data_IF_022708541847
#
_entry.id   IF_022708541847
#
_cell.length_a   1.000
_cell.length_b   1.000
_cell.length_c   1.000
_cell.angle_alpha   90.00
_cell.angle_beta   90.00
_cell.angle_gamma   90.00
#
_symmetry.space_group_name_H-M   'P 1'
#
loop_
_entity.id
_entity.type
_entity.pdbx_description
1 polymer ?
#
# COMPACT_ATOMS: atom_id res chain seq x y z
N UNK A 1 25.76 41.55 17.72
CA UNK A 1 25.28 42.29 16.71
C UNK A 1 23.97 42.11 16.95
N UNK A 2 22.81 43.51 16.57
CA UNK A 2 22.24 43.77 17.39
C UNK A 2 20.84 43.02 15.77
N UNK A 3 19.64 42.47 16.50
CA UNK A 3 19.15 41.87 15.02
C UNK A 3 18.20 43.20 13.86
N UNK A 4 18.35 44.48 14.51
CA UNK A 4 17.56 45.16 14.10
C UNK A 4 18.58 46.14 12.97
N UNK A 5 19.86 45.65 12.95
CA UNK A 5 21.37 45.62 12.01
C UNK A 5 20.97 45.04 10.26
N UNK A 6 20.45 44.05 10.67
CA UNK A 6 20.29 42.89 9.25
C UNK A 6 18.39 42.93 8.99
N UNK A 7 17.41 44.34 9.20
CA UNK A 7 16.41 43.72 8.77
C UNK A 7 16.00 45.19 7.67
N UNK A 8 16.02 45.71 6.67
CA UNK A 8 15.63 46.98 6.48
C UNK A 8 14.30 46.60 4.90
N UNK A 9 13.17 46.36 5.56
CA UNK A 9 12.27 46.32 4.87
C UNK A 9 11.16 47.36 4.03
N UNK A 10 11.91 48.71 4.00
CA UNK A 10 11.03 49.79 3.54
C UNK A 10 11.67 50.38 2.13
N UNK A 11 12.84 49.45 1.38
CA UNK A 11 12.27 50.40 0.31
C UNK A 11 12.10 49.09 -1.09
N UNK A 12 12.06 49.24 -2.25
CA UNK A 12 11.27 48.42 -3.02
C UNK A 12 12.54 47.57 -3.66
N UNK A 13 13.67 47.72 -3.18
CA UNK A 13 15.12 47.10 -3.70
C UNK A 13 15.71 47.47 -3.29
N UNK A 14 16.30 46.06 -1.97
CA UNK A 14 17.42 46.56 -1.39
C UNK A 14 18.56 45.31 -1.77
N UNK A 15 19.47 45.90 -2.35
CA UNK A 15 21.16 44.74 -2.75
C UNK A 15 21.13 44.07 -1.85
N UNK A 16 21.18 44.62 -0.51
CA UNK A 16 21.76 44.26 0.83
C UNK A 16 20.51 43.24 1.27
N UNK A 17 19.33 43.20 1.29
CA UNK A 17 18.42 42.08 1.51
C UNK A 17 18.70 40.55 1.63
N UNK A 18 18.44 40.03 2.98
CA UNK A 18 18.50 38.60 2.74
C UNK A 18 17.49 37.68 1.64
N UNK A 19 18.77 37.16 0.74
CA UNK A 19 17.34 35.87 0.11
C UNK A 19 16.27 35.13 1.21
N UNK A 20 15.71 34.45 0.43
CA UNK A 20 15.02 33.81 1.09
C UNK A 20 15.30 32.28 1.81
N UNK A 21 16.31 31.79 0.90
CA UNK A 21 17.23 30.94 1.58
C UNK A 21 18.12 31.40 2.65
N UNK A 22 18.44 32.39 2.68
CA UNK A 22 19.34 33.15 3.53
C UNK A 22 18.70 33.72 5.04
N UNK A 23 17.58 33.89 4.94
CA UNK A 23 16.79 34.20 5.98
C UNK A 23 15.95 32.60 6.38
N UNK A 24 15.27 31.77 5.84
CA UNK A 24 15.25 30.88 6.27
C UNK A 24 16.93 30.11 7.02
N UNK A 25 17.55 29.83 6.63
CA UNK A 25 18.89 29.60 7.14
C UNK A 25 18.84 30.41 8.72
N UNK A 26 19.00 31.40 8.55
CA UNK A 26 19.46 32.37 9.64
C UNK A 26 18.19 32.44 10.88
N UNK A 27 16.75 32.02 10.16
CA UNK A 27 15.68 31.54 11.14
C UNK A 27 16.10 30.29 11.83
N UNK A 28 16.48 29.02 11.40
CA UNK A 28 16.65 28.13 11.45
C UNK A 28 17.52 27.87 12.74
N UNK A 29 18.66 28.50 12.17
CA UNK A 29 20.19 28.95 13.30
C UNK A 29 19.79 29.47 15.00
N UNK A 30 18.62 30.08 14.66
CA UNK A 30 18.28 30.45 16.12
C UNK A 30 16.64 30.02 16.58
N UNK A 31 16.49 28.94 16.12
CA UNK A 31 15.52 28.29 16.59
C UNK A 31 16.31 26.73 17.94
N UNK A 32 15.52 26.93 18.53
CA UNK A 32 15.98 25.46 19.69
C UNK A 32 14.82 24.53 19.16
N UNK A 33 14.94 23.70 19.02
CA UNK A 33 13.70 22.01 18.61
C UNK A 33 12.87 22.29 19.99
N UNK A 34 12.14 21.91 20.54
CA UNK A 34 10.94 21.42 21.91
C UNK A 34 11.85 19.95 22.23
N UNK A 35 12.85 19.95 23.09
CA UNK A 35 12.88 18.78 23.51
C UNK A 35 12.27 17.50 24.63
N UNK A 36 11.13 18.56 24.62
CA UNK A 36 10.75 17.50 26.17
C UNK A 36 9.51 16.63 25.47
N UNK A 37 9.49 15.76 26.25
CA UNK A 37 8.32 14.55 25.97
C UNK A 37 7.67 14.02 26.76
N UNK A 38 6.50 13.77 26.77
CA UNK A 38 5.36 13.42 27.48
C UNK A 38 4.63 12.23 26.74
N UNK A 39 3.87 11.06 27.57
CA UNK A 39 2.81 10.37 27.39
C UNK A 39 1.63 10.43 27.62
N UNK A 40 0.88 10.89 27.12
CA UNK A 40 -0.72 11.42 27.04
C UNK A 40 -1.63 10.13 26.41
N UNK A 41 -2.78 10.01 26.81
CA UNK A 41 -3.70 8.94 26.58
C UNK A 41 -4.27 9.95 24.83
N UNK A 42 -4.80 8.53 24.13
CA UNK A 42 -4.70 8.68 22.48
C UNK A 42 -6.07 9.58 22.40
N UNK A 43 -7.01 10.15 23.54
CA UNK A 43 -7.87 10.85 22.84
C UNK A 43 -7.52 12.35 23.27
N UNK A 44 -6.11 12.44 23.96
CA UNK A 44 -5.52 13.66 24.04
C UNK A 44 -4.57 13.79 23.20
N UNK A 45 -3.91 13.02 22.38
CA UNK A 45 -3.02 13.63 21.21
C UNK A 45 -3.48 14.31 20.32
N UNK A 46 -4.67 14.57 19.73
CA UNK A 46 -4.81 15.42 19.04
C UNK A 46 -4.18 17.14 19.36
N UNK A 47 -3.64 17.54 18.09
CA UNK A 47 -2.64 18.23 17.62
C UNK A 47 -1.10 18.53 18.35
N UNK A 48 -0.97 17.28 18.62
CA UNK A 48 0.52 16.92 19.36
C UNK A 48 0.96 16.15 18.03
N UNK A 49 2.59 16.52 18.48
CA UNK A 49 3.72 15.86 17.85
C UNK A 49 4.07 14.89 18.23
N UNK A 50 4.44 13.84 16.88
CA UNK A 50 5.33 12.42 17.58
C UNK A 50 6.77 12.71 17.49
N UNK A 51 7.35 12.12 19.53
CA UNK A 51 8.38 12.03 19.59
C UNK A 51 9.56 11.06 19.17
N UNK A 52 8.46 10.23 18.71
CA UNK A 52 9.29 9.00 17.72
C UNK A 52 8.32 8.50 17.01
N UNK A 53 8.89 7.56 15.97
CA UNK A 53 8.26 6.61 14.82
C UNK A 53 7.14 5.76 15.77
N UNK A 54 6.15 5.40 15.17
CA UNK A 54 5.29 4.22 15.87
C UNK A 54 5.13 3.18 14.30
N UNK A 55 5.70 2.40 14.90
CA UNK A 55 6.35 1.06 14.48
C UNK A 55 4.50 0.22 14.08
N UNK A 56 4.98 -0.16 12.89
CA UNK A 56 3.77 -1.02 12.73
C UNK A 56 3.77 -2.68 12.83
N UNK A 57 3.01 -3.25 13.75
CA UNK A 57 3.57 -4.29 15.26
C UNK A 57 3.34 -5.38 13.91
N UNK A 58 2.38 -5.15 12.74
CA UNK A 58 1.95 -6.87 12.12
C UNK A 58 1.78 -5.95 10.64
N UNK A 59 1.85 -7.00 9.42
CA UNK A 59 1.20 -6.25 8.17
C UNK A 59 0.29 -6.13 8.17
N UNK A 60 -0.25 -5.20 7.21
CA UNK A 60 -1.65 -4.89 6.56
C UNK A 60 -1.48 -4.95 5.21
N UNK A 61 -2.41 -5.46 4.65
CA UNK A 61 -2.84 -6.99 5.23
C UNK A 61 -1.51 -7.72 5.69
N UNK A 62 -2.78 -8.92 6.91
CA UNK A 62 -1.61 -9.70 7.04
C UNK A 62 -0.85 -10.52 6.05
N UNK A 63 -1.50 -11.00 5.29
CA UNK A 63 -1.38 -11.95 4.65
C UNK A 63 -1.46 -11.45 2.97
N UNK A 64 -1.10 -12.33 1.69
CA UNK A 64 -1.71 -11.98 0.50
C UNK A 64 -3.06 -12.28 0.16
N UNK A 65 -3.91 -11.50 -0.19
CA UNK A 65 -5.09 -11.80 -0.81
C UNK A 65 -5.74 -11.12 -1.59
N UNK A 66 -7.09 -11.77 -2.33
CA UNK A 66 -7.56 -11.17 -3.52
C UNK A 66 -7.85 -9.54 -3.26
N UNK A 67 -7.93 -8.81 -4.17
CA UNK A 67 -8.39 -7.77 -4.08
C UNK A 67 -9.97 -7.63 -4.99
N UNK A 68 -10.32 -8.63 -5.63
CA UNK A 68 -11.67 -8.66 -6.35
C UNK A 68 -12.25 -10.34 -6.22
N UNK A 69 -13.69 -10.28 -6.38
CA UNK A 69 -14.05 -11.42 -6.72
C UNK A 69 -13.89 -12.08 -8.21
N UNK A 70 -13.58 -13.42 -8.22
CA UNK A 70 -12.53 -13.55 -9.56
C UNK A 70 -12.30 -15.20 -9.60
N UNK A 71 -11.47 -15.14 -10.44
CA UNK A 71 -10.85 -16.76 -10.51
C UNK A 71 -9.56 -16.66 -10.17
N UNK A 72 -8.85 -17.83 -9.13
CA UNK A 72 -7.29 -17.42 -9.18
C UNK A 72 -7.22 -18.50 -9.97
N UNK A 73 -5.90 -18.47 -10.59
CA UNK A 73 -5.39 -19.49 -11.28
C UNK A 73 -3.94 -18.79 -11.64
N UNK A 74 -3.19 -20.04 -12.56
CA UNK A 74 -1.67 -19.75 -13.05
C UNK A 74 -1.56 -19.33 -14.01
N UNK A 75 -0.84 -17.95 -13.77
CA UNK A 75 -0.40 -17.03 -15.47
C UNK A 75 0.30 -17.82 -16.30
N UNK A 76 1.00 -18.83 -15.89
CA UNK A 76 1.65 -19.97 -16.76
C UNK A 76 0.46 -20.62 -17.52
N UNK A 77 -0.46 -21.08 -17.35
CA UNK A 77 -2.04 -21.70 -17.66
C UNK A 77 -2.50 -20.88 -18.92
N UNK A 78 -2.42 -19.77 -18.71
CA UNK A 78 -2.94 -18.73 -19.91
C UNK A 78 -2.11 -18.41 -21.41
N UNK A 79 -3.25 -18.62 -22.21
CA UNK A 79 -2.43 -18.22 -23.61
C UNK A 79 -2.15 -16.74 -23.83
N UNK A 80 -1.12 -16.38 -24.69
CA UNK A 80 -0.69 -15.39 -24.93
C UNK A 80 -1.73 -15.01 -25.79
N UNK A 81 -2.82 -15.30 -26.86
CA UNK A 81 -3.66 -14.51 -27.43
C UNK A 81 -4.71 -15.75 -27.89
N UNK A 82 -5.99 -14.94 -27.41
CA UNK A 82 -7.09 -15.69 -27.61
C UNK A 82 -7.64 -15.91 -26.12
N UNK A 83 -8.65 -17.30 -26.00
CA UNK A 83 -9.00 -17.55 -24.92
C UNK A 83 -8.43 -18.60 -24.48
N UNK A 84 -8.73 -18.71 -23.02
CA UNK A 84 -8.48 -19.89 -21.95
C UNK A 84 -9.04 -20.25 -21.50
N UNK A 85 -9.43 -21.87 -21.52
CA UNK A 85 -10.20 -22.83 -20.50
C UNK A 85 -9.57 -23.09 -19.78
N UNK A 86 -10.21 -22.97 -18.26
CA UNK A 86 -10.28 -23.85 -17.18
C UNK A 86 -11.09 -24.20 -16.29
N UNK A 87 -10.66 -25.76 -15.67
CA UNK A 87 -11.39 -26.52 -14.81
C UNK A 87 -11.77 -25.48 -13.43
N UNK A 88 -12.98 -25.32 -13.39
CA UNK A 88 -14.00 -24.94 -11.60
C UNK A 88 -13.23 -25.96 -10.56
N UNK A 89 -12.21 -25.90 -9.92
CA UNK A 89 -12.60 -26.81 -8.68
C UNK A 89 -12.73 -26.74 -7.38
N UNK A 90 -13.24 -25.32 -7.25
CA UNK A 90 -13.97 -25.17 -5.81
C UNK A 90 -13.28 -23.81 -5.41
N UNK A 91 -14.04 -23.50 -4.67
CA UNK A 91 -14.33 -21.70 -3.97
C UNK A 91 -13.44 -21.70 -2.49
N UNK A 92 -12.90 -20.60 -3.12
CA UNK A 92 -11.98 -19.87 -1.45
C UNK A 92 -12.78 -18.60 -1.39
N UNK A 93 -12.75 -18.86 0.31
CA UNK A 93 -13.59 -18.11 0.52
C UNK A 93 -12.67 -16.91 2.08
N UNK A 94 -12.83 -15.58 2.40
CA UNK A 94 -12.24 -14.82 3.53
C UNK A 94 -12.25 -15.49 5.03
N UNK A 95 -11.24 -15.79 5.31
CA UNK A 95 -11.14 -16.55 6.53
C UNK A 95 -11.45 -17.85 6.09
N UNK A 96 -11.47 -18.42 5.41
CA UNK A 96 -11.22 -19.96 5.30
C UNK A 96 -10.21 -20.46 4.04
N UNK A 97 -9.12 -21.03 4.31
CA UNK A 97 -7.87 -21.54 3.80
C UNK A 97 -8.71 -22.20 3.11
N UNK A 98 -8.16 -22.15 1.48
CA UNK A 98 -8.50 -23.57 0.06
C UNK A 98 -7.88 -24.61 0.38
N UNK A 99 -8.54 -25.69 0.90
CA UNK A 99 -7.48 -27.15 1.21
C UNK A 99 -7.22 -27.63 -0.18
N UNK A 100 -6.10 -27.78 -0.49
CA UNK A 100 -5.38 -28.20 -1.94
C UNK A 100 -4.82 -26.95 -3.04
N UNK A 101 -3.98 -27.74 -3.94
CA UNK A 101 -3.25 -27.21 -4.73
C UNK A 101 -4.03 -27.06 -5.83
N UNK A 102 -3.57 -25.60 -6.75
CA UNK A 102 -4.48 -25.38 -8.04
C UNK A 102 -3.50 -26.05 -9.50
N UNK A 103 -3.71 -27.12 -10.20
CA UNK A 103 -2.67 -27.86 -11.29
C UNK A 103 -3.01 -26.89 -12.48
N UNK A 104 -2.63 -27.96 -13.34
CA UNK A 104 -2.59 -26.90 -14.63
C UNK A 104 -3.41 -27.10 -15.01
N UNK A 105 -4.12 -26.04 -16.01
CA UNK A 105 -5.33 -25.94 -16.56
C UNK A 105 -6.56 -25.93 -15.27
N UNK A 106 -6.23 -25.81 -14.48
CA UNK A 106 -7.60 -25.39 -12.88
C UNK A 106 -7.64 -24.04 -12.60
N UNK A 107 -8.65 -23.94 -12.15
CA UNK A 107 -8.75 -22.44 -11.31
C UNK A 107 -9.68 -22.75 -10.50
N UNK A 108 -10.20 -21.89 -9.44
CA UNK A 108 -10.60 -21.85 -7.93
C UNK A 108 -11.64 -20.49 -7.82
N UNK A 109 -12.61 -20.04 -7.99
CA UNK A 109 -12.98 -19.35 -7.82
C UNK A 109 -12.97 -18.31 -6.31
N UNK A 110 -12.65 -17.22 -6.44
CA UNK A 110 -12.18 -16.88 -5.34
C UNK A 110 -12.86 -15.33 -4.83
N UNK A 111 -12.97 -15.00 -3.40
CA UNK A 111 -13.58 -14.01 -3.22
C UNK A 111 -12.54 -12.97 -2.16
N UNK A 112 -13.17 -11.53 -2.49
CA UNK A 112 -12.27 -10.19 -1.98
C UNK A 112 -12.07 -10.99 -0.87
N UNK A 113 -10.81 -10.62 -0.42
CA UNK A 113 -10.16 -11.03 0.98
C UNK A 113 -9.63 -12.25 1.16
N UNK A 114 -9.89 -13.25 0.16
CA UNK A 114 -9.47 -14.97 0.61
C UNK A 114 -7.65 -14.97 0.09
N UNK A 115 -7.48 -15.52 0.96
CA UNK A 115 -6.05 -15.79 0.20
C UNK A 115 -6.07 -16.97 -1.31
N UNK A 116 -5.31 -16.48 -1.88
CA UNK A 116 -4.67 -17.42 -3.55
C UNK A 116 -4.61 -18.72 -2.56
N UNK A 117 -5.18 -19.69 -3.20
CA UNK A 117 -4.96 -21.73 -3.03
C UNK A 117 -3.55 -21.20 -3.58
N UNK A 118 -2.52 -21.96 -3.26
CA UNK A 118 -1.45 -22.82 -3.21
C UNK A 118 -1.46 -23.45 -5.12
N UNK A 119 -0.38 -22.68 -5.46
CA UNK A 119 -0.30 -22.54 -6.79
C UNK A 119 -0.68 -21.54 -8.17
N UNK A 120 -1.91 -20.74 -7.49
CA UNK A 120 -2.08 -19.42 -7.63
C UNK A 120 -1.18 -18.08 -7.73
N UNK A 121 -0.72 -17.52 -8.98
CA UNK A 121 -0.52 -16.56 -8.74
C UNK A 121 -1.09 -14.84 -9.25
N UNK A 122 -2.36 -15.27 -9.90
CA UNK A 122 -3.28 -14.09 -10.67
C UNK A 122 -4.31 -14.41 -10.39
N UNK A 123 -5.49 -13.25 -10.10
CA UNK A 123 -6.85 -13.26 -9.92
C UNK A 123 -7.35 -12.50 -11.40
N UNK A 124 -8.40 -13.23 -11.58
CA UNK A 124 -9.16 -12.31 -12.92
C UNK A 124 -10.41 -12.48 -12.48
N UNK A 125 -10.89 -10.87 -12.96
CA UNK A 125 -12.17 -10.54 -12.22
C UNK A 125 -13.40 -11.55 -12.85
N UNK A 126 -14.37 -11.42 -12.00
CA UNK A 126 -15.11 -12.47 -12.86
C UNK A 126 -15.92 -11.77 -13.66
N UNK A 127 -16.23 -10.56 -13.62
CA UNK A 127 -16.80 -9.75 -14.76
C UNK A 127 -16.37 -9.58 -16.14
N UNK A 128 -14.77 -10.40 -16.18
CA UNK A 128 -14.16 -10.10 -17.61
C UNK A 128 -14.43 -11.39 -18.37
N UNK A 129 -15.01 -12.81 -17.42
CA UNK A 129 -14.92 -14.32 -18.09
C UNK A 129 -16.07 -14.44 -18.10
N UNK A 130 -16.46 -15.89 -18.62
CA UNK A 130 -17.75 -16.28 -19.10
C UNK A 130 -17.60 -17.63 -18.69
N UNK A 131 -18.58 -18.03 -18.46
CA UNK A 131 -18.97 -19.49 -17.80
C UNK A 131 -19.74 -20.43 -18.67
N UNK A 132 -18.77 -21.62 -18.74
CA UNK A 132 -19.53 -22.69 -19.84
C UNK A 132 -19.06 -24.30 -18.66
N UNK A 133 -20.25 -24.37 -18.00
CA UNK A 133 -20.96 -25.31 -17.00
C UNK A 133 -19.77 -25.22 -16.28
N UNK A 134 -18.84 -26.05 -16.14
CA UNK A 134 -17.80 -26.35 -15.11
C UNK A 134 -16.28 -25.45 -15.19
N UNK A 135 -16.72 -25.01 -16.46
CA UNK A 135 -15.41 -24.08 -16.89
C UNK A 135 -15.85 -22.70 -17.30
N UNK A 136 -14.26 -22.13 -16.94
CA UNK A 136 -14.39 -20.54 -16.80
C UNK A 136 -13.29 -20.05 -18.30
N UNK A 137 -13.93 -19.53 -19.01
CA UNK A 137 -12.95 -19.08 -20.31
C UNK A 137 -12.80 -17.87 -19.98
N UNK A 138 -11.40 -17.18 -20.01
CA UNK A 138 -10.68 -16.33 -19.76
C UNK A 138 -9.82 -15.77 -21.12
N UNK A 139 -10.29 -14.23 -21.54
CA UNK A 139 -9.60 -13.63 -22.47
C UNK A 139 -8.03 -13.26 -22.13
N UNK A 140 -7.70 -13.54 -23.26
CA UNK A 140 -6.51 -12.85 -23.68
C UNK A 140 -5.80 -11.50 -22.73
N UNK A 141 -4.71 -10.99 -22.59
CA UNK A 141 -4.50 -10.28 -21.99
C UNK A 141 -4.43 -9.64 -20.42
N UNK A 142 -4.27 -10.89 -19.76
CA UNK A 142 -4.07 -10.64 -18.29
C UNK A 142 -2.92 -10.90 -18.15
N UNK A 143 -2.30 -10.11 -16.48
CA UNK A 143 -0.84 -9.84 -16.35
C UNK A 143 -0.42 -10.61 -15.03
N UNK A 144 0.43 -11.34 -14.87
CA UNK A 144 0.79 -11.94 -13.94
C UNK A 144 0.42 -11.12 -12.44
N UNK A 145 0.54 -11.57 -11.44
CA UNK A 145 0.22 -11.06 -9.86
C UNK A 145 -1.08 -10.14 -9.95
N UNK A 146 -2.25 -9.57 -11.80
CA UNK A 146 -3.31 -8.89 -11.19
C UNK A 146 -4.02 -9.20 -9.74
N UNK A 147 -4.60 -8.52 -9.70
CA UNK A 147 -5.72 -8.47 -8.34
C UNK A 147 -5.40 -8.85 -7.17
N UNK A 148 -4.13 -9.67 -6.75
CA UNK A 148 -3.69 -9.98 -5.51
C UNK A 148 -3.05 -8.82 -4.93
N UNK A 149 -3.42 -8.74 -3.93
CA UNK A 149 -2.66 -7.76 -2.36
C UNK A 149 -1.34 -8.54 -1.94
N UNK A 150 -0.15 -7.65 -1.43
CA UNK A 150 0.58 -8.36 -0.96
C UNK A 150 0.40 -8.28 0.38
N UNK A 151 1.04 -9.36 0.84
CA UNK A 151 1.06 -8.85 2.94
C UNK A 151 2.29 -7.87 3.39
N UNK A 152 1.35 -6.87 3.96
CA UNK A 152 2.41 -5.46 4.10
C UNK A 152 2.52 -4.34 3.25
N UNK A 153 1.83 -4.49 2.04
CA UNK A 153 1.51 -3.56 1.32
C UNK A 153 0.96 -1.53 1.56
N UNK A 154 0.34 -2.12 3.17
CA UNK A 154 -0.42 -0.66 3.50
C UNK A 154 0.56 0.04 4.36
N UNK A 155 0.84 -1.84 5.60
CA UNK A 155 1.79 -1.28 6.71
C UNK A 155 2.49 -2.52 7.00
N UNK A 156 3.82 -2.22 6.42
CA UNK A 156 4.86 -3.35 6.85
C UNK A 156 5.17 -3.29 8.17
N UNK A 157 5.32 -4.57 8.72
CA UNK A 157 5.63 -5.06 10.40
C UNK A 157 7.26 -4.42 10.20
N UNK A 158 7.40 -3.29 11.70
CA UNK A 158 8.42 -3.25 11.84
C UNK A 158 9.08 -1.99 10.75
N UNK A 159 8.13 -1.61 10.46
CA UNK A 159 8.26 -0.32 9.28
C UNK A 159 7.12 0.95 10.02
N UNK A 160 7.82 2.14 10.19
CA UNK A 160 7.33 3.06 10.35
C UNK A 160 5.65 3.23 9.89
N UNK A 161 4.69 3.35 10.40
CA UNK A 161 3.40 3.21 10.10
C UNK A 161 3.30 4.98 10.32
N UNK A 162 3.93 5.94 11.28
CA UNK A 162 3.94 7.53 11.24
C UNK A 162 5.07 7.70 11.64
N UNK A 163 6.13 8.38 11.31
CA UNK A 163 7.13 8.99 11.48
C UNK A 163 6.83 10.30 12.82
N UNK A 164 8.06 9.96 13.62
CA UNK A 164 8.31 11.61 14.31
C UNK A 164 7.84 12.54 13.77
N UNK A 165 7.63 13.69 14.37
CA UNK A 165 7.92 14.98 13.94
C UNK A 165 6.20 15.26 12.83
N UNK A 166 5.28 14.21 13.10
CA UNK A 166 4.29 14.25 12.56
C UNK A 166 2.71 14.95 13.45
#
# INVERSE_FOLDING_TARGET
MSLTARFSCLSDYDPDALSVEQARAFIRSQLTPVGTRERVALRSALGRVLASDVIAPFNVPAHDNSAMDGYALRQADLAGSGETRLHVIGTALAGKVFAGAVGTAECVRIMTGALPPAGCDTVVIQEVVELDGDQVVVPAGQRAGQNIRLAGEDLAAGKPALAAGR
#
